data_IF_145718551465
#
_entry.id   IF_145718551465
#
_cell.length_a   1.000
_cell.length_b   1.000
_cell.length_c   1.000
_cell.angle_alpha   90.00
_cell.angle_beta   90.00
_cell.angle_gamma   90.00
#
_symmetry.space_group_name_H-M   'P 1'
#
loop_
_entity.id
_entity.type
_entity.pdbx_description
1 polymer ?
#
# COMPACT_ATOMS: atom_id res chain seq x y z
N UNK A 1 1.77 -7.48 -20.80
CA UNK A 1 1.08 -7.06 -19.54
C UNK A 1 0.92 -5.56 -19.75
N UNK A 2 2.12 -4.83 -19.16
CA UNK A 2 2.20 -3.46 -20.14
C UNK A 2 1.26 -3.11 -20.67
N UNK A 3 1.00 -2.34 -21.90
CA UNK A 3 0.24 -2.48 -22.41
C UNK A 3 -1.63 -2.32 -22.56
N UNK A 4 -1.73 -3.28 -21.54
CA UNK A 4 -3.17 -3.94 -21.18
C UNK A 4 -3.59 -2.95 -19.90
N UNK A 5 -2.91 -3.22 -19.03
CA UNK A 5 -2.73 -1.71 -18.01
C UNK A 5 -2.83 -0.61 -18.58
N UNK A 6 -2.01 0.02 -19.47
CA UNK A 6 -2.27 1.47 -19.89
C UNK A 6 -3.35 1.85 -20.25
N UNK A 7 -4.00 0.67 -21.40
CA UNK A 7 -5.07 0.61 -22.00
C UNK A 7 -6.14 0.34 -20.86
N UNK A 8 -6.16 -0.25 -20.02
CA UNK A 8 -7.24 -0.26 -19.04
C UNK A 8 -7.23 1.21 -18.06
N UNK A 9 -5.92 1.78 -17.89
CA UNK A 9 -5.97 2.79 -17.00
C UNK A 9 -6.70 4.21 -18.08
N UNK A 10 -6.24 4.35 -19.26
CA UNK A 10 -6.65 4.96 -20.61
C UNK A 10 -8.22 5.18 -20.57
N UNK A 11 -8.89 3.63 -19.99
CA UNK A 11 -9.86 3.63 -20.45
C UNK A 11 -11.32 3.19 -19.09
N UNK A 12 -10.60 3.83 -18.05
CA UNK A 12 -10.73 3.65 -16.33
C UNK A 12 -12.43 3.99 -16.15
N UNK A 13 -12.94 4.56 -16.46
CA UNK A 13 -14.41 4.89 -17.19
C UNK A 13 -15.32 3.93 -17.50
N UNK A 14 -14.75 2.50 -17.86
CA UNK A 14 -15.51 1.59 -18.42
C UNK A 14 -15.42 0.38 -17.47
N UNK A 15 -14.67 0.24 -16.32
CA UNK A 15 -14.78 -0.22 -15.57
C UNK A 15 -15.54 0.14 -14.18
N UNK A 16 -16.57 -1.38 -13.78
CA UNK A 16 -16.55 -0.76 -12.55
C UNK A 16 -16.05 -1.19 -11.24
N UNK A 17 -15.72 -0.81 -10.32
CA UNK A 17 -15.25 -0.61 -8.80
C UNK A 17 -15.33 -2.51 -8.58
N UNK A 18 -16.39 -3.73 -9.31
CA UNK A 18 -16.89 -5.00 -8.95
C UNK A 18 -15.69 -5.29 -9.82
N UNK A 19 -14.91 -5.02 -10.70
CA UNK A 19 -14.04 -5.53 -11.72
C UNK A 19 -12.44 -5.79 -10.29
N UNK A 20 -12.36 -5.25 -9.74
CA UNK A 20 -11.30 -5.32 -8.52
C UNK A 20 -11.60 -6.89 -8.01
N UNK A 21 -12.57 -7.14 -7.92
CA UNK A 21 -12.57 -8.82 -7.70
C UNK A 21 -12.76 -9.83 -8.47
N UNK A 22 -12.91 -9.30 -10.08
CA UNK A 22 -12.73 -10.33 -10.95
C UNK A 22 -11.44 -10.14 -12.41
N UNK A 23 -11.53 -8.96 -13.01
CA UNK A 23 -10.35 -8.88 -14.09
C UNK A 23 -9.49 -8.73 -13.34
N UNK A 24 -9.40 -7.60 -12.36
CA UNK A 24 -7.92 -7.07 -11.69
C UNK A 24 -7.10 -8.19 -10.87
N UNK A 25 -7.96 -8.76 -10.22
CA UNK A 25 -7.68 -9.86 -9.57
C UNK A 25 -7.04 -11.02 -9.71
N UNK A 26 -7.39 -11.08 -11.19
CA UNK A 26 -6.58 -12.31 -12.15
C UNK A 26 -5.71 -12.03 -12.61
N UNK A 27 -5.63 -10.61 -13.10
CA UNK A 27 -4.32 -9.88 -13.96
C UNK A 27 -3.13 -9.38 -12.89
N UNK A 28 -3.33 -9.45 -11.16
CA UNK A 28 -2.84 -9.10 -10.55
C UNK A 28 -1.62 -10.57 -10.16
N UNK A 29 -2.88 -11.85 -10.02
CA UNK A 29 -2.11 -13.30 -10.06
C UNK A 29 -1.19 -13.81 -11.26
N UNK A 30 -1.31 -13.22 -12.41
CA UNK A 30 -0.39 -13.02 -13.29
C UNK A 30 0.82 -12.44 -12.99
N UNK A 31 0.22 -11.45 -12.31
CA UNK A 31 2.11 -10.36 -12.40
C UNK A 31 3.32 -11.51 -12.00
N UNK A 32 4.05 -10.97 -12.31
CA UNK A 32 5.56 -12.11 -12.04
C UNK A 32 6.42 -10.72 -11.15
N UNK A 33 6.48 -9.76 -11.31
CA UNK A 33 6.89 -8.13 -11.05
C UNK A 33 6.63 -7.28 -10.45
N UNK A 34 7.64 -6.17 -9.94
CA UNK A 34 6.99 -5.28 -8.86
C UNK A 34 6.22 -4.20 -9.74
N UNK A 35 6.36 -4.07 -11.11
CA UNK A 35 6.69 -2.54 -12.27
C UNK A 35 4.99 -3.05 -12.41
N UNK A 36 4.37 -3.77 -12.85
CA UNK A 36 3.25 -4.56 -13.59
C UNK A 36 2.32 -4.21 -12.12
N UNK A 37 2.46 -4.54 -11.22
CA UNK A 37 1.93 -4.39 -10.02
C UNK A 37 1.74 -3.35 -9.61
N UNK A 38 2.51 -2.81 -9.53
CA UNK A 38 2.32 -0.93 -9.20
C UNK A 38 1.88 -0.52 -10.09
N UNK A 39 2.22 -0.46 -11.23
CA UNK A 39 1.04 -0.04 -12.17
C UNK A 39 -0.38 0.15 -12.56
N UNK A 40 -0.29 -1.69 -12.35
CA UNK A 40 -1.73 -1.74 -12.14
C UNK A 40 -2.76 -1.25 -10.71
N UNK A 41 -2.15 -1.33 -9.86
CA UNK A 41 -2.64 -1.16 -8.32
C UNK A 41 -2.70 0.79 -8.90
N UNK A 42 -1.65 1.42 -8.98
CA UNK A 42 -1.33 3.02 -8.89
C UNK A 42 -2.62 3.26 -9.89
N UNK A 43 -2.72 3.34 -11.18
CA UNK A 43 -3.25 2.96 -11.95
C UNK A 43 -5.29 2.56 -12.11
N UNK A 44 -5.19 1.68 -11.60
CA UNK A 44 -6.33 0.84 -11.85
C UNK A 44 -6.93 0.73 -10.74
N UNK A 45 -6.38 -0.71 -9.86
CA UNK A 45 -7.42 -1.02 -8.59
C UNK A 45 -7.45 0.23 -7.75
N UNK A 46 -6.40 1.05 -7.24
CA UNK A 46 -6.73 1.70 -6.41
C UNK A 46 -7.61 2.94 -6.99
N UNK A 47 -8.03 3.23 -8.43
CA UNK A 47 -8.76 4.36 -8.61
C UNK A 47 -9.68 3.66 -9.02
N UNK A 48 -10.15 2.57 -9.10
CA UNK A 48 -11.33 1.92 -8.93
C UNK A 48 -12.20 1.76 -7.82
N UNK A 49 -11.49 1.33 -6.65
CA UNK A 49 -11.59 1.14 -5.21
C UNK A 49 -12.31 2.64 -4.41
N UNK A 50 -11.65 3.94 -5.08
CA UNK A 50 -12.58 5.47 -5.10
C UNK A 50 -13.90 5.26 -5.58
N UNK A 51 -14.48 4.92 -6.51
CA UNK A 51 -15.50 4.51 -7.02
C UNK A 51 -16.50 4.15 -5.58
N UNK A 52 -16.41 2.90 -5.21
CA UNK A 52 -16.77 2.01 -4.03
C UNK A 52 -15.81 1.84 -3.36
N UNK A 53 -16.26 2.48 -2.00
CA UNK A 53 -14.99 2.13 -0.71
C UNK A 53 -15.51 0.83 -0.24
N UNK A 54 -16.38 0.27 -0.17
CA UNK A 54 -16.62 -1.29 -0.18
C UNK A 54 -15.46 -1.80 -0.88
N UNK A 55 -14.70 -1.98 -1.87
CA UNK A 55 -13.86 -2.78 -2.26
C UNK A 55 -12.52 -2.47 -1.42
N UNK A 56 -12.31 -1.81 -0.40
CA UNK A 56 -11.63 -2.06 0.22
C UNK A 56 -11.54 -3.07 0.80
N UNK A 57 -12.42 -3.65 1.81
CA UNK A 57 -12.61 -5.29 2.17
C UNK A 57 -12.36 -6.11 1.50
N UNK A 58 -12.00 -5.95 -0.14
CA UNK A 58 -11.19 -7.10 -0.90
C UNK A 58 -9.71 -6.85 -0.98
N UNK A 59 -9.47 -5.51 -0.93
CA UNK A 59 -8.13 -5.23 -0.92
C UNK A 59 -7.52 -5.96 0.39
N UNK A 60 -7.90 -5.37 1.75
CA UNK A 60 -7.64 -5.94 2.65
C UNK A 60 -7.56 -7.28 2.88
N UNK A 61 -8.24 -7.98 1.89
CA UNK A 61 -8.12 -9.63 1.77
C UNK A 61 -7.06 -9.88 1.08
N UNK A 62 -6.90 -9.39 0.11
CA UNK A 62 -5.17 -9.31 -0.54
C UNK A 62 -3.98 -9.68 0.01
N UNK A 63 -4.02 -8.70 1.60
CA UNK A 63 -2.65 -8.95 2.31
C UNK A 63 -2.70 -10.47 2.85
N UNK A 64 -3.86 -11.57 3.07
CA UNK A 64 -3.45 -12.88 3.71
C UNK A 64 -3.66 -13.75 2.13
N UNK A 65 -3.09 -13.26 1.58
CA UNK A 65 -2.94 -14.42 0.36
C UNK A 65 -1.61 -14.71 0.25
N UNK A 66 -1.26 -16.15 -0.19
CA UNK A 66 0.15 -16.75 -0.49
C UNK A 66 1.00 -16.54 -1.25
N UNK A 67 -0.10 -15.44 -2.67
CA UNK A 67 0.88 -14.60 -3.47
C UNK A 67 1.41 -13.35 -3.10
N UNK A 68 2.72 -13.58 -2.95
CA UNK A 68 3.50 -12.11 -2.56
C UNK A 68 3.11 -10.61 -3.54
N UNK A 69 2.98 -11.19 -4.41
CA UNK A 69 2.42 -10.00 -5.53
C UNK A 69 1.21 -9.47 -4.91
N UNK A 70 -0.17 -10.18 -4.67
CA UNK A 70 -1.15 -9.90 -4.17
C UNK A 70 -1.12 -9.46 -3.35
N UNK A 71 -0.04 -9.95 -2.04
CA UNK A 71 0.04 -9.26 -0.61
C UNK A 71 0.56 -7.72 -1.16
N UNK A 72 1.44 -7.28 -1.76
CA UNK A 72 2.15 -6.11 -2.40
C UNK A 72 0.78 -5.05 -2.85
N UNK A 73 -0.09 -5.92 -3.62
CA UNK A 73 -0.90 -4.95 -4.31
C UNK A 73 -2.08 -4.45 -3.35
N UNK A 74 -2.65 -4.88 -2.26
CA UNK A 74 -2.96 -4.66 -0.86
C UNK A 74 -2.61 -3.64 -0.70
N UNK A 75 -1.09 -3.24 -0.16
CA UNK A 75 -0.75 -2.25 0.23
C UNK A 75 -0.67 -0.96 -1.29
N UNK A 76 0.20 -1.59 -2.50
CA UNK A 76 -0.23 -0.23 -3.25
C UNK A 76 -1.10 0.37 -3.48
N UNK A 77 -2.40 -0.41 -3.73
CA UNK A 77 -3.68 0.26 -4.25
C UNK A 77 -4.47 1.70 -3.07
N UNK A 78 -3.37 1.88 -1.55
CA UNK A 78 -3.49 2.98 -1.02
C UNK A 78 -3.15 4.08 -1.66
N UNK A 79 -2.19 4.21 -2.70
CA UNK A 79 -1.48 5.23 -3.32
C UNK A 79 -2.19 6.12 -4.24
N UNK A 80 -3.35 5.83 -4.86
CA UNK A 80 -4.21 6.69 -5.58
C UNK A 80 -4.82 7.29 -4.49
N UNK A 81 -5.58 7.16 -2.94
CA UNK A 81 -6.37 7.35 -2.38
C UNK A 81 -5.50 8.65 -1.28
N UNK A 82 -4.20 8.56 -0.95
CA UNK A 82 -3.08 9.17 -0.42
C UNK A 82 -2.99 10.36 -1.53
N UNK A 83 -2.22 10.39 -2.86
CA UNK A 83 -2.58 11.20 -3.69
C UNK A 83 -3.59 12.06 -4.30
N UNK A 84 -4.50 11.76 -3.80
CA UNK A 84 -5.52 12.62 -4.06
C UNK A 84 -6.43 13.29 -2.79
N UNK A 85 -5.56 12.84 -1.82
CA UNK A 85 -5.93 13.77 -0.34
C UNK A 85 -7.21 13.43 0.50
N UNK A 86 -7.14 12.19 -0.13
CA UNK A 86 -8.37 11.53 0.98
C UNK A 86 -8.12 10.18 1.52
N UNK A 87 -6.97 10.06 2.21
CA UNK A 87 -6.67 8.21 2.65
C UNK A 87 -7.35 8.34 3.62
N UNK A 88 -7.44 7.01 3.99
CA UNK A 88 -8.68 6.73 5.17
C UNK A 88 -6.55 5.87 5.84
N UNK A 89 -7.38 6.74 6.90
CA UNK A 89 -5.73 5.98 7.52
C UNK A 89 -5.51 5.22 8.10
N UNK A 90 -6.59 4.75 8.55
CA UNK A 90 -7.19 3.75 9.71
C UNK A 90 -7.12 2.28 8.71
N UNK A 91 -7.51 2.52 7.43
CA UNK A 91 -7.26 0.97 6.38
C UNK A 91 -6.40 1.20 6.06
N UNK A 92 -4.93 2.27 6.13
CA UNK A 92 -3.74 2.02 5.82
C UNK A 92 -3.09 1.27 6.97
N UNK A 93 -3.05 2.05 8.35
CA UNK A 93 -2.95 0.96 9.53
C UNK A 93 -2.82 -0.27 9.44
N UNK A 94 -4.10 -0.89 9.28
CA UNK A 94 -4.86 -2.50 9.18
C UNK A 94 -3.49 -3.16 8.26
N UNK A 95 -3.85 -2.51 7.09
CA UNK A 95 -3.00 -2.94 6.01
C UNK A 95 -1.43 -3.49 6.16
N UNK A 96 -0.99 -2.60 6.57
CA UNK A 96 0.67 -2.22 7.50
C UNK A 96 0.40 -3.45 8.64
N UNK A 97 -0.22 -2.90 9.26
CA UNK A 97 -0.21 -3.89 10.65
C UNK A 97 0.06 -5.46 9.89
N UNK A 98 -0.86 -6.15 9.07
CA UNK A 98 -1.19 -7.12 8.76
C UNK A 98 -0.07 -7.63 7.90
N UNK A 99 0.70 -6.58 7.54
CA UNK A 99 1.86 -7.25 6.96
C UNK A 99 3.72 -7.09 7.27
N UNK A 100 2.96 -6.19 8.89
CA UNK A 100 4.38 -5.90 9.46
C UNK A 100 6.03 -6.61 9.62
N UNK A 101 5.03 -8.00 9.75
CA UNK A 101 5.93 -8.97 10.19
C UNK A 101 6.32 -9.72 8.94
N UNK A 102 6.41 -9.53 7.79
CA UNK A 102 6.54 -10.01 6.15
C UNK A 102 8.34 -9.66 6.54
N UNK A 103 8.57 -11.23 5.70
CA UNK A 103 9.65 -11.00 5.53
C UNK A 103 10.33 -10.64 3.91
N UNK A 104 8.89 -10.15 2.25
CA UNK A 104 9.83 -10.41 1.82
C UNK A 104 10.21 -8.92 1.54
N UNK A 105 11.54 -9.16 0.59
CA UNK A 105 11.94 -7.46 0.43
C UNK A 105 11.16 -6.37 -0.20
N UNK A 106 10.32 -6.93 -1.55
CA UNK A 106 9.26 -5.96 -2.14
C UNK A 106 7.91 -5.65 -1.09
N UNK A 107 7.92 -6.68 -0.31
CA UNK A 107 6.68 -5.95 0.71
C UNK A 107 7.19 -5.23 1.62
N UNK A 108 8.40 -5.49 2.29
CA UNK A 108 8.78 -4.57 3.24
C UNK A 108 9.28 -3.15 2.55
N UNK A 109 9.60 -3.05 1.25
CA UNK A 109 9.80 -1.55 -0.01
C UNK A 109 8.75 -1.15 -0.10
N UNK A 110 6.94 -1.71 -0.24
CA UNK A 110 5.75 -1.44 -0.02
C UNK A 110 5.21 -0.59 0.93
N UNK A 111 5.48 -1.19 2.12
CA UNK A 111 5.60 -0.79 3.54
C UNK A 111 5.81 0.58 3.84
N UNK A 112 7.19 0.42 4.04
CA UNK A 112 8.25 1.80 3.72
C UNK A 112 7.58 2.53 2.75
N UNK A 113 7.15 2.50 1.29
CA UNK A 113 6.73 3.76 0.93
C UNK A 113 5.70 4.18 0.90
N UNK A 114 4.01 3.45 1.85
CA UNK A 114 3.02 3.93 1.73
C UNK A 114 3.20 4.74 2.94
N UNK A 115 3.95 4.08 4.20
CA UNK A 115 4.06 5.41 5.31
C UNK A 115 4.77 6.55 5.14
N UNK A 116 5.78 6.42 3.52
CA UNK A 116 6.57 8.02 3.44
C UNK A 116 5.54 8.27 2.77
N UNK A 117 4.82 8.41 2.11
CA UNK A 117 3.96 8.96 1.06
C UNK A 117 2.49 9.57 2.15
N UNK A 118 2.45 8.42 3.20
CA UNK A 118 1.27 9.10 3.83
C UNK A 118 2.22 10.43 4.72
N UNK A 119 3.18 10.11 5.14
CA UNK A 119 4.13 11.15 5.56
C UNK A 119 4.22 12.90 4.87
N UNK A 120 3.69 12.85 3.39
CA UNK A 120 3.61 13.68 2.60
C UNK A 120 2.51 13.96 2.57
N UNK A 121 1.61 13.51 2.82
CA UNK A 121 -0.09 13.68 3.22
C UNK A 121 -0.47 14.70 4.49
N UNK A 122 0.25 13.96 5.79
CA UNK A 122 0.36 14.66 6.71
C UNK A 122 1.14 13.60 7.72
N UNK A 123 2.64 14.03 8.18
CA UNK A 123 3.18 13.49 9.09
C UNK A 123 3.22 13.09 10.63
N UNK A 124 1.61 13.94 10.99
CA UNK A 124 1.63 13.17 12.17
C UNK A 124 0.63 12.08 12.14
N UNK A 125 0.04 11.98 11.14
CA UNK A 125 -1.10 10.90 10.95
C UNK A 125 -0.30 9.06 10.51
N UNK A 126 1.24 9.63 9.55
CA UNK A 126 2.25 8.84 9.70
C UNK A 126 2.61 8.41 10.81
N UNK A 127 3.24 9.11 11.90
CA UNK A 127 3.67 9.31 13.13
C UNK A 127 2.89 8.09 14.21
N UNK A 128 1.34 8.48 14.17
CA UNK A 128 0.29 7.91 14.74
C UNK A 128 0.54 6.43 14.04
N UNK A 129 0.40 5.90 12.81
CA UNK A 129 0.64 4.83 12.30
C UNK A 129 1.95 4.03 12.72
N UNK A 130 2.80 4.77 12.63
CA UNK A 130 4.15 4.04 13.04
C UNK A 130 4.46 3.84 14.65
N UNK A 131 3.74 4.27 15.65
CA UNK A 131 3.77 3.97 16.68
C UNK A 131 3.22 3.16 16.99
N UNK A 132 2.46 2.73 16.39
CA UNK A 132 1.39 1.52 16.64
C UNK A 132 1.96 0.36 16.13
N UNK A 133 2.60 0.19 14.77
CA UNK A 133 3.14 -1.04 14.04
C UNK A 133 5.02 -1.00 14.06
N UNK A 134 5.51 0.56 13.86
CA UNK A 134 6.78 0.04 14.14
C UNK A 134 7.91 -0.36 14.39
N UNK A 135 7.47 -0.84 15.82
CA UNK A 135 8.86 -2.23 16.63
C UNK A 135 8.53 -3.23 15.76
N UNK A 136 7.16 -3.91 15.08
CA UNK A 136 7.11 -5.33 14.51
C UNK A 136 7.89 -4.98 12.72
N UNK A 137 8.26 -3.35 12.32
CA UNK A 137 8.76 -3.48 11.10
C UNK A 137 9.94 -3.90 10.90
N UNK A 138 10.52 -4.26 9.59
CA UNK A 138 11.86 -4.30 9.16
C UNK A 138 12.87 -2.85 9.44
N UNK A 139 14.06 -3.27 9.75
CA UNK A 139 15.01 -2.12 9.35
C UNK A 139 14.75 -0.79 7.88
N UNK A 140 14.50 -1.53 6.99
CA UNK A 140 14.44 -1.29 5.65
C UNK A 140 12.93 -0.38 5.55
N UNK A 141 11.59 -0.89 5.79
CA UNK A 141 10.27 -0.38 6.28
C UNK A 141 10.29 1.02 6.87
N UNK A 142 11.45 0.61 8.02
CA UNK A 142 11.31 1.44 9.21
C UNK A 142 12.37 3.04 8.22
N UNK A 143 13.34 2.54 7.68
CA UNK A 143 13.71 3.59 7.24
C UNK A 143 13.56 4.38 6.09
N UNK A 144 12.92 3.90 5.08
CA UNK A 144 12.20 4.22 4.05
C UNK A 144 11.29 4.77 4.16
N UNK A 145 9.86 4.81 5.84
CA UNK A 145 8.81 5.44 6.46
C UNK A 145 9.22 6.52 6.83
N UNK A 146 10.02 6.89 7.75
CA UNK A 146 10.82 7.89 7.90
C UNK A 146 11.50 9.05 7.33
N UNK A 147 12.01 8.79 5.97
CA UNK A 147 13.21 9.27 5.12
C UNK A 147 12.56 10.67 5.14
N UNK A 148 11.79 11.39 5.33
CA UNK A 148 11.13 12.51 4.77
C UNK A 148 11.32 13.66 6.13
N UNK A 149 10.46 12.63 7.06
CA UNK A 149 10.36 13.22 8.54
C UNK A 149 11.45 13.84 8.76
N UNK A 150 11.10 15.28 9.61
CA UNK A 150 11.92 15.82 10.14
C UNK A 150 12.86 15.40 11.12
N UNK A 151 13.91 15.67 11.35
CA UNK A 151 14.93 15.01 12.25
C UNK A 151 14.89 15.15 13.77
N UNK A 152 13.91 15.73 14.44
CA UNK A 152 13.75 15.38 15.46
C UNK A 152 12.53 13.86 15.54
N UNK A 153 11.22 14.36 15.07
CA UNK A 153 10.44 13.47 15.00
C UNK A 153 11.08 11.99 14.59
N UNK A 154 11.63 11.83 13.44
CA UNK A 154 12.67 11.05 12.78
C UNK A 154 13.07 9.89 13.83
N UNK A 155 13.97 11.03 14.67
CA UNK A 155 14.84 10.51 15.95
C UNK A 155 13.80 9.41 16.77
N UNK A 156 13.04 9.98 17.23
CA UNK A 156 11.71 9.71 18.26
C UNK A 156 10.92 8.27 17.61
N UNK A 157 10.90 8.65 16.41
CA UNK A 157 10.30 7.45 15.65
C UNK A 157 10.97 6.14 15.83
N UNK A 158 12.22 6.42 15.63
CA UNK A 158 13.54 5.29 14.92
C UNK A 158 13.54 4.47 16.62
N UNK A 159 13.90 5.46 17.96
CA UNK A 159 13.84 5.21 18.89
C UNK A 159 12.65 3.62 19.56
N UNK A 160 11.34 3.73 18.83
CA UNK A 160 10.46 3.02 19.27
C UNK A 160 11.15 1.49 19.87
N UNK A 161 11.08 0.45 20.03
CA UNK A 161 11.91 -0.73 20.11
C UNK A 161 11.25 -1.80 19.45
N UNK A 162 12.38 -2.51 18.85
CA UNK A 162 11.34 -3.72 18.50
C UNK A 162 10.63 -4.58 19.38
N UNK A 163 9.26 -4.85 19.22
CA UNK A 163 9.18 -5.89 20.07
C UNK A 163 9.70 -7.32 19.81
N UNK A 164 10.81 -7.87 20.53
CA UNK A 164 11.66 -9.02 20.31
C UNK A 164 10.97 -10.09 20.58
#
# INVERSE_FOLDING_TARGET
>A
MSLAIVLAALHIKIFHASDVTGTFSRWIDECQTWDHIDELCIRVTGVLVLKDISMWQVIEEWSRSEHMWKRRASLISHLPSIRIMQPSIKLIERTCHALALEQEFFIRKAIGWILRELADYDSESMASVFRQIGGELSNLSRKEATRKLEPALREDLLNIRKNT
#
